data_IF_977571588532
#
_entry.id   IF_977571588532
#
_cell.length_a   1.000
_cell.length_b   1.000
_cell.length_c   1.000
_cell.angle_alpha   90.00
_cell.angle_beta   90.00
_cell.angle_gamma   90.00
#
_symmetry.space_group_name_H-M   'P 1'
#
loop_
_entity.id
_entity.type
_entity.pdbx_description
1 polymer ?
#
# COMPACT_ATOMS: atom_id res chain seq x y z
N UNK A 1 -7.83 -42.75 -31.66
CA UNK A 1 -6.34 -42.41 -31.01
C UNK A 1 -6.51 -41.28 -29.82
N UNK A 2 -6.49 -42.11 -28.54
CA UNK A 2 -6.61 -40.95 -27.74
C UNK A 2 -5.57 -40.09 -27.09
N UNK A 3 -5.04 -39.29 -26.88
CA UNK A 3 -3.94 -38.59 -26.03
C UNK A 3 -4.07 -38.50 -24.72
N UNK A 4 -3.32 -39.33 -23.89
CA UNK A 4 -2.89 -39.62 -22.66
C UNK A 4 -2.36 -38.35 -22.11
N UNK A 5 -2.61 -37.25 -21.94
CA UNK A 5 -1.43 -36.35 -21.22
C UNK A 5 -0.95 -37.11 -19.71
N UNK A 6 -0.14 -37.43 -19.39
CA UNK A 6 0.76 -37.52 -18.77
C UNK A 6 0.77 -36.54 -17.94
N UNK A 7 0.15 -36.11 -16.50
CA UNK A 7 0.46 -35.57 -15.83
C UNK A 7 1.65 -35.89 -15.03
N UNK A 8 2.60 -34.86 -15.33
CA UNK A 8 3.96 -35.26 -14.46
C UNK A 8 3.27 -35.15 -12.83
N UNK A 9 3.94 -36.16 -12.32
CA UNK A 9 3.78 -35.55 -10.36
C UNK A 9 4.42 -34.43 -10.62
N UNK A 10 3.95 -33.28 -10.29
CA UNK A 10 4.57 -32.48 -9.20
C UNK A 10 5.07 -32.95 -8.23
N UNK A 11 6.22 -32.31 -8.03
CA UNK A 11 7.28 -32.22 -6.70
C UNK A 11 6.69 -31.08 -5.80
N UNK A 12 6.24 -31.65 -4.45
CA UNK A 12 6.04 -31.11 -3.37
C UNK A 12 7.49 -30.76 -2.48
N UNK A 13 7.97 -29.66 -2.03
CA UNK A 13 9.06 -29.88 -1.80
C UNK A 13 8.82 -29.23 -0.31
N UNK A 14 9.57 -29.59 0.96
CA UNK A 14 9.00 -28.47 2.00
C UNK A 14 9.76 -27.34 2.46
N UNK A 15 9.28 -26.15 2.71
CA UNK A 15 10.18 -25.23 2.30
C UNK A 15 9.86 -24.18 3.80
N UNK A 16 11.22 -23.75 4.11
CA UNK A 16 11.27 -22.88 5.08
C UNK A 16 10.80 -21.74 5.49
N UNK A 17 9.30 -21.46 5.96
CA UNK A 17 9.07 -20.28 6.33
C UNK A 17 10.57 -19.25 6.99
N UNK A 18 11.02 -17.95 5.53
CA UNK A 18 11.74 -17.59 6.15
C UNK A 18 10.63 -16.14 6.71
N UNK A 19 10.63 -15.65 8.19
CA UNK A 19 9.89 -14.63 8.35
C UNK A 19 10.06 -13.20 7.51
N UNK A 20 9.48 -12.46 7.68
CA UNK A 20 9.48 -10.61 7.17
C UNK A 20 10.81 -10.33 6.75
N UNK A 21 10.72 -10.20 5.30
CA UNK A 21 11.91 -9.33 4.73
C UNK A 21 12.73 -8.72 5.61
N UNK A 22 11.42 -7.56 6.19
CA UNK A 22 11.46 -6.14 6.98
C UNK A 22 10.90 -6.37 8.35
N UNK A 23 11.50 -6.76 9.47
CA UNK A 23 10.27 -7.22 10.51
C UNK A 23 10.03 -5.49 11.13
N UNK A 24 9.15 -5.48 11.40
CA UNK A 24 8.58 -4.35 12.61
C UNK A 24 9.83 -3.92 14.13
N UNK A 25 9.71 -3.03 14.43
CA UNK A 25 10.16 -2.96 15.74
C UNK A 25 9.86 -1.01 16.83
N UNK A 26 10.13 -0.50 17.37
CA UNK A 26 9.86 0.38 17.79
C UNK A 26 9.74 1.83 16.77
N UNK A 27 10.79 1.64 16.33
CA UNK A 27 10.62 3.22 15.47
C UNK A 27 9.70 2.74 14.33
N UNK A 28 9.55 1.47 13.96
CA UNK A 28 8.31 1.42 12.69
C UNK A 28 7.92 0.06 12.89
N UNK A 29 6.54 0.35 13.80
CA UNK A 29 5.47 -0.72 14.41
C UNK A 29 4.59 -1.23 13.62
N UNK A 30 4.51 -0.31 12.35
CA UNK A 30 3.62 -0.84 11.86
C UNK A 30 4.02 -1.16 10.63
N UNK A 31 2.71 -2.61 9.86
CA UNK A 31 3.45 -3.21 8.65
C UNK A 31 2.50 -2.28 7.28
N UNK A 32 3.42 -2.05 6.21
CA UNK A 32 2.91 -1.66 5.36
C UNK A 32 2.64 -3.38 4.50
N UNK A 33 1.66 -2.76 3.73
CA UNK A 33 0.99 -3.79 2.56
C UNK A 33 0.59 -3.12 1.23
N UNK A 34 0.49 -3.59 0.09
CA UNK A 34 0.40 -3.70 -1.18
C UNK A 34 -0.41 -4.06 -1.80
N UNK A 35 -1.50 -3.35 -2.26
CA UNK A 35 -2.59 -4.78 -3.40
C UNK A 35 -3.08 -3.91 -4.33
N UNK A 36 -3.61 -4.31 -5.53
CA UNK A 36 -4.70 -3.53 -6.49
C UNK A 36 -5.81 -3.67 -5.91
N UNK A 37 -6.09 -2.13 -6.50
CA UNK A 37 -7.86 -1.27 -6.12
C UNK A 37 -8.43 -2.22 -7.62
N UNK A 38 -9.32 -2.72 -7.07
CA UNK A 38 -10.75 -2.52 -8.05
C UNK A 38 -10.28 -2.01 -9.17
N UNK A 39 -11.12 -2.59 -10.75
CA UNK A 39 -11.04 -1.49 -11.87
C UNK A 39 -9.52 -1.01 -12.34
N UNK A 40 -8.33 -0.76 -11.93
CA UNK A 40 -6.68 -0.29 -12.08
C UNK A 40 -6.13 -1.37 -12.29
N UNK A 41 -5.22 -1.28 -13.45
CA UNK A 41 -4.92 -2.98 -13.91
C UNK A 41 -3.61 -2.06 -13.65
N UNK A 42 -2.77 -2.68 -13.33
CA UNK A 42 -0.84 -2.72 -13.24
C UNK A 42 -0.35 -1.24 -12.73
N UNK A 43 0.12 -0.36 -13.61
CA UNK A 43 0.28 1.39 -13.44
C UNK A 43 -0.49 2.13 -13.35
N UNK A 44 -1.73 1.64 -13.95
CA UNK A 44 -3.01 2.30 -14.61
C UNK A 44 -3.20 3.15 -15.57
N UNK A 45 -1.84 2.33 -16.62
CA UNK A 45 -1.67 3.11 -17.92
C UNK A 45 -3.06 2.94 -18.83
N UNK A 46 -4.00 2.33 -18.69
CA UNK A 46 -5.42 1.78 -19.16
C UNK A 46 -6.93 1.94 -18.57
N UNK A 47 -6.64 2.46 -17.00
CA UNK A 47 -7.51 2.96 -16.40
C UNK A 47 -7.98 4.31 -16.71
N UNK A 48 -9.26 4.44 -16.66
CA UNK A 48 -10.25 5.14 -16.61
C UNK A 48 -10.20 6.37 -15.59
N UNK A 49 -9.29 5.99 -13.96
CA UNK A 49 -9.24 6.38 -13.25
C UNK A 49 -8.21 7.39 -13.01
N UNK A 50 -8.14 8.72 -12.72
CA UNK A 50 -7.48 10.26 -12.99
C UNK A 50 -6.38 10.08 -11.73
N UNK A 51 -6.64 9.31 -10.64
CA UNK A 51 -5.75 8.75 -9.49
C UNK A 51 -4.36 9.00 -9.12
N UNK A 52 -3.48 9.12 -10.49
CA UNK A 52 -2.04 9.34 -10.58
C UNK A 52 -1.92 10.79 -9.68
N UNK A 53 -2.63 11.66 -9.86
CA UNK A 53 -2.16 12.83 -9.66
C UNK A 53 -2.20 13.40 -7.96
N UNK A 54 -3.16 12.81 -7.48
CA UNK A 54 -3.72 12.99 -6.21
C UNK A 54 -2.39 12.15 -4.71
N UNK A 55 -3.18 12.36 -3.55
CA UNK A 55 -2.60 11.20 -2.58
C UNK A 55 -2.96 10.01 -2.61
N UNK A 56 -2.55 9.19 -2.33
CA UNK A 56 -2.49 7.78 -2.32
C UNK A 56 -3.24 7.69 -1.06
N UNK A 57 -4.72 6.62 -1.38
CA UNK A 57 -5.48 6.49 -0.39
C UNK A 57 -4.99 5.41 0.48
N UNK A 58 -4.29 5.54 2.02
CA UNK A 58 -4.36 4.37 3.06
C UNK A 58 -5.31 4.07 3.59
N UNK A 59 -5.47 2.91 3.41
CA UNK A 59 -6.79 1.72 4.22
C UNK A 59 -6.25 1.11 5.01
N UNK A 60 -6.73 1.51 6.92
CA UNK A 60 -6.22 1.14 8.02
C UNK A 60 -7.90 0.57 8.87
N UNK A 61 -7.03 -0.17 10.17
CA UNK A 61 -8.23 -0.40 10.81
C UNK A 61 -8.97 0.82 12.02
N UNK A 62 -9.43 0.80 12.18
CA UNK A 62 -10.05 1.79 13.21
C UNK A 62 -9.31 1.97 14.18
N UNK A 63 -9.02 1.04 14.98
CA UNK A 63 -8.19 1.42 15.76
C UNK A 63 -6.52 1.49 15.95
N UNK A 64 -6.44 0.84 14.33
CA UNK A 64 -5.05 1.49 14.32
C UNK A 64 -4.99 3.50 14.41
N UNK A 65 -6.11 3.86 14.17
CA UNK A 65 -6.52 4.90 13.98
C UNK A 65 -6.32 5.63 15.14
N UNK A 66 -7.44 5.03 16.04
CA UNK A 66 -7.38 5.27 17.39
C UNK A 66 -6.22 5.54 18.21
N UNK A 67 -5.25 4.66 17.70
CA UNK A 67 -3.72 4.30 18.53
C UNK A 67 -2.83 5.42 18.51
N UNK A 68 -3.14 5.89 17.06
CA UNK A 68 -2.29 6.58 16.43
C UNK A 68 -2.94 8.24 15.97
N UNK A 69 -3.77 8.94 17.26
CA UNK A 69 -4.68 10.15 16.41
C UNK A 69 -3.99 11.27 16.09
N UNK A 70 -2.91 11.04 17.16
CA UNK A 70 -1.80 12.73 17.06
C UNK A 70 -1.17 12.43 15.16
N UNK A 71 -1.11 10.98 14.66
CA UNK A 71 -0.40 11.39 13.35
C UNK A 71 -1.45 11.94 12.11
N UNK A 72 -2.24 11.96 12.89
CA UNK A 72 -3.64 12.63 11.45
C UNK A 72 -4.17 13.65 11.52
N UNK A 73 -4.45 14.91 10.69
CA UNK A 73 -4.47 15.82 10.36
C UNK A 73 -5.26 15.94 9.14
N UNK A 74 -6.78 16.48 9.28
CA UNK A 74 -7.21 16.44 8.19
C UNK A 74 -7.90 15.81 7.71
N UNK A 75 -7.71 14.66 7.91
CA UNK A 75 -7.99 13.03 7.38
C UNK A 75 -6.70 12.61 5.95
N UNK A 76 -5.76 13.11 6.79
CA UNK A 76 -4.13 12.86 6.06
C UNK A 76 -3.14 12.84 7.08
N UNK A 77 -2.18 11.88 6.98
CA UNK A 77 -1.50 11.10 7.36
C UNK A 77 -0.16 10.95 6.49
N UNK A 78 1.21 11.44 6.94
CA UNK A 78 2.49 11.05 6.50
C UNK A 78 2.96 9.24 6.78
N UNK A 79 3.06 8.61 5.95
CA UNK A 79 3.41 7.41 6.74
C UNK A 79 5.03 7.40 5.76
N UNK A 80 5.72 6.88 7.03
CA UNK A 80 6.95 6.99 6.99
C UNK A 80 7.81 5.14 6.97
N UNK A 81 8.50 5.07 6.28
CA UNK A 81 9.73 3.93 6.05
C UNK A 81 10.81 4.81 5.94
N UNK A 82 11.93 3.45 6.24
CA UNK A 82 13.31 3.56 6.43
C UNK A 82 14.15 4.25 5.13
N UNK A 83 13.09 4.56 4.08
CA UNK A 83 13.15 4.95 2.75
C UNK A 83 12.87 6.14 2.33
N UNK A 84 12.10 6.59 2.65
CA UNK A 84 11.22 7.67 2.84
C UNK A 84 9.88 7.99 3.16
N UNK A 85 9.06 8.93 2.94
CA UNK A 85 7.71 9.40 3.13
C UNK A 85 6.62 9.52 2.10
N UNK A 86 5.48 9.09 2.60
CA UNK A 86 4.24 9.41 1.26
C UNK A 86 3.38 10.42 2.31
N UNK A 87 2.89 11.37 2.08
CA UNK A 87 1.61 11.68 2.60
C UNK A 87 0.82 10.85 1.80
N UNK A 88 -0.45 10.41 2.34
CA UNK A 88 -1.83 9.45 2.07
C UNK A 88 -3.00 10.16 2.86
N UNK A 89 -3.75 10.18 1.69
CA UNK A 89 -5.52 10.39 2.57
C UNK A 89 -5.53 8.98 3.13
N UNK A 90 -6.60 9.34 4.35
CA UNK A 90 -6.88 8.11 5.31
C UNK A 90 -8.42 7.64 5.34
N UNK A 91 -8.58 6.03 4.84
CA UNK A 91 -9.83 5.79 5.06
C UNK A 91 -10.32 4.47 5.95
N UNK A 92 -11.30 4.73 6.99
CA UNK A 92 -11.05 3.40 7.49
C UNK A 92 -11.70 2.86 6.71
N UNK A 93 -11.01 0.95 7.14
CA UNK A 93 -11.35 -0.18 6.74
C UNK A 93 -11.23 -1.34 7.73
N UNK A 94 -12.00 -1.74 8.96
CA UNK A 94 -12.60 -2.64 9.52
C UNK A 94 -11.85 -3.85 9.25
N UNK A 95 -12.14 -4.42 7.76
CA UNK A 95 -11.36 -5.47 7.33
C UNK A 95 -9.99 -6.00 7.23
N UNK A 96 -9.24 -4.82 7.32
CA UNK A 96 -7.88 -4.78 7.63
C UNK A 96 -7.63 -5.39 9.26
N UNK A 97 -6.44 -6.25 9.43
CA UNK A 97 -6.11 -6.20 10.86
C UNK A 97 -5.60 -4.72 11.54
N UNK A 98 -5.52 -4.65 12.69
CA UNK A 98 -5.05 -4.00 13.40
C UNK A 98 -3.45 -3.78 13.18
N UNK A 99 -2.95 -2.71 13.02
CA UNK A 99 -1.21 -2.34 13.22
C UNK A 99 -1.06 -2.83 11.63
N UNK A 100 -1.77 -3.18 10.86
CA UNK A 100 -1.50 -3.21 8.93
C UNK A 100 -2.38 -1.71 8.07
N UNK A 101 -1.16 -1.56 7.64
CA UNK A 101 -1.47 0.23 6.69
C UNK A 101 -1.73 -0.84 5.28
N UNK A 102 -2.72 -0.54 4.59
CA UNK A 102 -3.21 -0.78 2.90
C UNK A 102 -2.79 0.70 2.01
N UNK A 103 -1.77 0.20 1.08
CA UNK A 103 -1.70 1.39 -0.14
C UNK A 103 -1.82 0.97 -1.63
N UNK A 104 -2.76 1.26 -2.57
CA UNK A 104 -2.54 0.88 -3.67
C UNK A 104 -1.32 0.75 -4.09
N UNK A 105 -0.84 -0.53 -4.50
CA UNK A 105 0.73 -0.73 -5.37
C UNK A 105 0.62 0.14 -6.82
N UNK A 106 -0.19 0.56 -7.59
CA UNK A 106 -0.35 1.76 -8.72
C UNK A 106 0.52 3.14 -8.84
N UNK A 107 -0.15 3.47 -7.29
CA UNK A 107 0.49 4.65 -7.10
C UNK A 107 1.93 4.78 -7.20
N UNK A 108 2.29 5.75 -7.90
CA UNK A 108 3.80 5.99 -8.06
C UNK A 108 4.84 6.47 -6.57
N UNK A 109 4.11 6.94 -6.21
CA UNK A 109 4.98 8.04 -4.34
C UNK A 109 5.34 6.36 -3.50
N UNK A 110 4.04 5.18 -3.74
CA UNK A 110 4.44 4.49 -2.58
C UNK A 110 5.53 3.45 -3.20
N UNK A 111 6.54 3.40 -4.48
CA UNK A 111 7.09 2.86 -4.59
C UNK A 111 8.21 3.76 -3.61
N UNK A 112 8.16 4.65 -3.10
CA UNK A 112 9.05 5.37 -2.09
C UNK A 112 9.39 4.91 -0.78
N UNK A 113 8.45 4.35 -0.61
CA UNK A 113 8.27 3.54 0.92
C UNK A 113 8.74 2.08 1.03
N UNK A 114 8.56 1.26 -0.55
CA UNK A 114 8.58 -0.22 -0.02
C UNK A 114 10.15 -0.34 -0.69
N UNK A 115 10.85 -1.63 0.25
CA UNK A 115 12.10 -2.42 0.27
C UNK A 115 12.09 -2.93 -1.18
N UNK A 116 13.62 -2.46 -1.78
CA UNK A 116 13.69 -2.75 -3.24
C UNK A 116 14.59 -4.27 -3.00
N UNK A 117 14.09 -4.59 -2.63
CA UNK A 117 14.50 -6.41 -2.17
C UNK A 117 14.17 -7.98 -3.01
N UNK A 118 14.77 -8.47 -3.46
CA UNK A 118 14.29 -9.47 -4.21
C UNK A 118 14.11 -10.39 -3.30
N UNK A 119 12.90 -11.44 -3.65
CA UNK A 119 13.17 -12.78 -3.36
C UNK A 119 14.72 -13.84 -3.63
N UNK A 120 15.43 -14.39 -3.14
CA UNK A 120 16.18 -15.24 -3.44
C UNK A 120 16.02 -16.17 -4.03
N UNK A 121 14.78 -17.11 -4.00
CA UNK A 121 14.07 -18.23 -5.01
C UNK A 121 13.48 -17.86 -6.12
N UNK A 122 12.82 -16.89 -5.86
CA UNK A 122 12.01 -16.43 -7.09
C UNK A 122 12.40 -15.38 -8.08
N UNK A 123 13.40 -14.37 -7.34
CA UNK A 123 13.61 -13.05 -8.02
C UNK A 123 12.53 -12.22 -7.92
N UNK A 124 11.46 -12.31 -7.26
CA UNK A 124 10.58 -11.05 -7.18
C UNK A 124 10.51 -10.17 -6.56
N UNK A 125 10.43 -8.79 -6.79
CA UNK A 125 10.88 -7.74 -5.54
C UNK A 125 9.39 -7.84 -4.93
N UNK A 126 10.22 -7.86 -3.52
CA UNK A 126 9.18 -8.30 -2.26
C UNK A 126 8.56 -6.21 -2.15
N UNK A 127 7.69 -5.84 -2.89
CA UNK A 127 6.83 -4.61 -3.00
C UNK A 127 5.64 -4.83 -1.81
N UNK A 128 5.37 -6.21 -1.42
CA UNK A 128 4.36 -6.26 -0.71
C UNK A 128 4.48 -6.01 0.80
N UNK A 129 5.37 -6.36 1.25
CA UNK A 129 5.61 -5.59 2.48
C UNK A 129 6.81 -4.98 2.86
N UNK A 130 6.92 -3.38 3.96
CA UNK A 130 7.64 -3.08 5.31
C UNK A 130 7.51 -2.68 6.39
N UNK A 131 8.42 -2.58 6.99
CA UNK A 131 7.96 -1.83 8.50
C UNK A 131 7.89 0.23 8.07
N UNK A 132 6.95 0.67 8.79
CA UNK A 132 6.33 1.68 8.65
C UNK A 132 5.93 2.43 9.79
N UNK A 133 5.48 3.69 10.36
CA UNK A 133 5.00 4.33 10.90
C UNK A 133 4.87 5.82 10.84
N UNK A 134 3.60 6.35 11.35
CA UNK A 134 2.85 7.17 11.01
C UNK A 134 3.09 9.06 11.64
N UNK A 135 3.25 9.69 10.91
CA UNK A 135 3.63 11.08 11.12
C UNK A 135 2.13 12.12 10.73
N UNK A 136 2.14 13.36 11.69
CA UNK A 136 1.48 14.37 11.58
C UNK A 136 1.78 14.79 10.05
N UNK A 137 1.04 15.10 9.18
CA UNK A 137 1.24 16.20 8.50
C UNK A 137 2.24 17.70 8.68
N UNK A 138 3.23 17.91 7.96
CA UNK A 138 4.07 19.12 8.34
C UNK A 138 3.16 20.25 7.24
N UNK A 139 3.00 21.73 7.55
CA UNK A 139 2.64 22.69 7.14
C UNK A 139 3.23 23.23 5.47
N UNK A 140 4.52 22.05 5.52
CA UNK A 140 5.14 22.17 4.26
C UNK A 140 4.30 21.60 3.27
N UNK A 141 3.79 20.55 3.61
CA UNK A 141 2.90 19.46 2.11
C UNK A 141 1.86 20.61 1.41
N UNK A 142 2.14 20.58 0.57
CA UNK A 142 0.73 21.29 -0.30
C UNK A 142 -0.59 20.73 -0.37
N UNK A 143 -1.12 21.80 -0.18
CA UNK A 143 -2.93 21.35 -0.10
C UNK A 143 -3.13 21.05 -0.71
N UNK A 144 -3.83 19.56 -1.46
CA UNK A 144 -4.28 19.18 -2.53
C UNK A 144 -5.51 20.49 -2.78
N UNK A 145 -5.45 20.98 -4.12
CA UNK A 145 -6.47 22.23 -4.62
C UNK A 145 -7.36 21.01 -4.92
N UNK A 146 -8.49 21.21 -3.93
CA UNK A 146 -9.81 20.68 -4.54
C UNK A 146 -10.56 21.87 -5.63
N UNK A 147 -10.21 21.46 -6.85
CA UNK A 147 -10.38 21.67 -8.60
C UNK A 147 -12.55 22.40 -7.76
N UNK A 148 -12.61 23.76 -7.64
CA UNK A 148 -13.83 24.20 -7.22
C UNK A 148 -14.77 23.69 -8.59
N UNK A 149 -14.50 23.08 -9.72
CA UNK A 149 -15.33 23.34 -11.11
C UNK A 149 -15.96 21.97 -11.18
N UNK A 150 -16.09 20.91 -10.09
CA UNK A 150 -16.77 19.55 -10.17
C UNK A 150 -18.63 20.02 -9.98
N UNK A 151 -18.85 21.39 -9.24
CA UNK A 151 -20.30 21.83 -9.31
C UNK A 151 -20.80 22.70 -10.62
N UNK A 152 -21.00 22.21 -11.49
CA UNK A 152 -22.19 22.69 -12.64
C UNK A 152 -22.33 21.66 -13.86
N UNK A 153 -22.79 20.52 -13.71
CA UNK A 153 -23.64 20.09 -14.83
C UNK A 153 -25.23 19.72 -14.54
N UNK A 154 -25.92 20.37 -14.16
CA UNK A 154 -27.58 19.93 -13.71
C UNK A 154 -28.37 21.02 -14.05
N UNK A 155 -28.69 20.82 -15.30
CA UNK A 155 -30.27 21.04 -15.91
C UNK A 155 -30.56 20.59 -17.13
#
# INVERSE_FOLDING_TARGET
VGLRHRLGAGSVSAVSHSGLAEPIDDSYPLTLTTGRQAGIYNTGVRSQSTDRDGLPTARMHSETIANRLSAFERGQTVIVSRRGAVTATVETDDGIPPGIIWLPIHHPAVNQLTLPTVDPESDEPNYKQCAVDLEAPTASDPPVETDPHAESVGS
#
